data_IF_668632493858
#
_entry.id   IF_668632493858
#
_cell.length_a   1.000
_cell.length_b   1.000
_cell.length_c   1.000
_cell.angle_alpha   90.00
_cell.angle_beta   90.00
_cell.angle_gamma   90.00
#
_symmetry.space_group_name_H-M   'P 1'
#
loop_
_entity.id
_entity.type
_entity.pdbx_description
1 polymer ?
#
# COMPACT_ATOMS: atom_id res chain seq x y z
N UNK A 1 -0.18 -1.17 -43.56
CA UNK A 1 0.47 -2.22 -42.89
C UNK A 1 1.08 -2.06 -41.72
N UNK A 2 0.54 -1.89 -40.52
CA UNK A 2 1.05 -1.24 -39.30
C UNK A 2 1.80 -2.21 -38.47
N UNK A 3 3.15 -2.69 -38.40
CA UNK A 3 3.61 -3.36 -37.78
C UNK A 3 3.97 -3.19 -36.26
N UNK A 4 2.75 -4.31 -35.67
CA UNK A 4 3.08 -4.67 -34.29
C UNK A 4 4.54 -4.70 -33.58
N UNK A 5 4.93 -3.26 -33.10
CA UNK A 5 6.22 -4.07 -32.43
C UNK A 5 6.09 -4.78 -30.92
N UNK A 6 5.72 -6.07 -31.16
CA UNK A 6 6.06 -7.03 -29.83
C UNK A 6 7.18 -6.46 -29.27
N UNK A 7 7.06 -5.92 -28.18
CA UNK A 7 8.26 -5.52 -27.06
C UNK A 7 8.58 -6.69 -26.47
N UNK A 8 9.81 -7.19 -26.14
CA UNK A 8 10.15 -8.37 -25.10
C UNK A 8 9.90 -8.26 -23.96
N UNK A 9 8.93 -9.23 -23.35
CA UNK A 9 8.43 -9.48 -22.18
C UNK A 9 8.33 -7.84 -21.74
N UNK A 10 7.55 -7.65 -21.12
CA UNK A 10 7.34 -6.41 -20.27
C UNK A 10 7.83 -6.51 -18.50
N UNK A 11 8.55 -6.63 -18.35
CA UNK A 11 9.73 -6.60 -17.19
C UNK A 11 8.81 -5.43 -16.48
N UNK A 12 7.87 -6.28 -15.50
CA UNK A 12 7.20 -5.14 -14.50
C UNK A 12 7.78 -4.16 -14.10
N UNK A 13 7.49 -3.08 -14.54
CA UNK A 13 8.54 -1.62 -13.59
C UNK A 13 8.27 -1.84 -11.93
N UNK A 14 9.15 -2.14 -11.51
CA UNK A 14 9.15 -1.89 -10.10
C UNK A 14 8.29 -0.78 -9.12
N UNK A 15 8.30 0.33 -9.71
CA UNK A 15 7.48 1.48 -9.72
C UNK A 15 5.53 0.57 -9.85
N UNK A 16 5.52 -0.19 -11.27
CA UNK A 16 4.21 -0.51 -11.04
C UNK A 16 3.67 -1.19 -10.19
N UNK A 17 4.45 -2.02 -10.15
CA UNK A 17 4.42 -3.22 -8.57
C UNK A 17 4.47 -2.74 -7.26
N UNK A 18 4.63 -1.65 -6.69
CA UNK A 18 4.56 -0.99 -5.95
C UNK A 18 3.02 -0.20 -5.69
N UNK A 19 3.07 0.69 -7.00
CA UNK A 19 1.79 1.10 -7.06
C UNK A 19 0.85 0.02 -6.81
N UNK A 20 0.18 -0.94 -7.52
CA UNK A 20 -0.26 -1.92 -7.76
C UNK A 20 -0.51 -2.68 -6.62
N UNK A 21 0.49 -3.29 -5.84
CA UNK A 21 0.32 -3.57 -4.05
C UNK A 21 -0.19 -2.68 -3.31
N UNK A 22 0.31 -1.17 -3.30
CA UNK A 22 -0.23 -0.33 -2.20
C UNK A 22 -1.69 -0.12 -2.64
N UNK A 23 -1.96 0.18 -4.06
CA UNK A 23 -3.57 0.13 -4.26
C UNK A 23 -4.29 -1.09 -3.94
N UNK A 24 -4.00 -2.60 -4.36
CA UNK A 24 -4.43 -3.60 -3.35
C UNK A 24 -4.58 -3.85 -2.26
N UNK A 25 -3.44 -2.92 -1.05
CA UNK A 25 -3.57 -3.42 -0.06
C UNK A 25 -4.89 -2.64 0.50
N UNK A 26 -5.01 -1.04 -0.16
CA UNK A 26 -5.69 0.02 0.77
C UNK A 26 -7.18 -0.51 0.08
N UNK A 27 -7.51 -0.93 -0.75
CA UNK A 27 -8.51 -1.57 -1.23
C UNK A 27 -9.29 -2.95 -0.26
N UNK A 28 -8.09 -3.54 0.35
CA UNK A 28 -8.58 -4.80 1.19
C UNK A 28 -8.73 -4.41 2.91
N UNK A 29 -7.97 -3.12 3.13
CA UNK A 29 -7.54 -3.27 4.86
C UNK A 29 -8.80 -1.89 5.45
N UNK A 30 -9.40 -1.54 4.29
CA UNK A 30 -9.98 0.02 4.81
C UNK A 30 -9.16 1.43 5.23
N UNK A 31 -7.84 1.09 4.99
CA UNK A 31 -7.08 2.49 5.15
C UNK A 31 -7.08 3.44 3.71
N UNK A 32 -6.86 4.35 4.03
CA UNK A 32 -7.23 5.58 3.31
C UNK A 32 -6.20 6.27 2.55
N UNK A 33 -6.24 6.63 1.58
CA UNK A 33 -5.13 7.23 0.43
C UNK A 33 -3.92 8.25 0.97
N UNK A 34 -5.73 9.45 1.60
CA UNK A 34 -5.20 10.35 2.58
C UNK A 34 -4.30 10.41 3.61
N UNK A 35 -4.27 8.91 4.66
CA UNK A 35 -3.47 8.51 5.49
C UNK A 35 -2.14 8.47 5.10
N UNK A 36 -1.94 7.44 4.09
CA UNK A 36 -1.09 7.19 3.35
C UNK A 36 -0.25 8.38 3.28
N UNK A 37 -0.75 9.09 2.02
CA UNK A 37 0.07 10.40 2.02
C UNK A 37 0.62 11.32 2.85
N UNK A 38 -0.30 11.09 3.57
CA UNK A 38 0.40 11.69 5.36
C UNK A 38 1.40 11.08 5.65
N UNK A 39 1.89 9.83 5.90
CA UNK A 39 2.55 8.82 5.90
C UNK A 39 3.78 9.12 5.36
N UNK A 40 3.48 9.17 4.12
CA UNK A 40 4.82 10.06 3.25
C UNK A 40 5.26 11.35 3.36
N UNK A 41 4.58 11.99 3.47
CA UNK A 41 4.90 13.89 3.85
C UNK A 41 4.70 14.09 2.22
N UNK A 42 3.40 13.55 1.78
CA UNK A 42 3.33 13.98 0.21
C UNK A 42 1.81 14.54 0.16
N UNK A 43 1.80 15.22 -0.84
CA UNK A 43 0.08 16.09 -1.03
C UNK A 43 -0.55 14.83 -1.56
N UNK A 44 -1.88 14.93 -1.44
CA UNK A 44 -2.73 13.80 -2.16
C UNK A 44 -2.67 13.61 -3.74
N UNK A 45 -2.15 14.62 -4.11
CA UNK A 45 -2.38 14.65 -5.69
C UNK A 45 -1.05 13.77 -6.36
N UNK A 46 -0.52 14.18 -5.49
CA UNK A 46 1.29 13.23 -5.71
C UNK A 46 0.94 11.94 -5.74
N UNK A 47 -0.04 11.66 -4.48
CA UNK A 47 -0.24 10.10 -4.18
C UNK A 47 -1.04 9.89 -5.33
N UNK A 48 -2.20 10.23 -5.77
CA UNK A 48 -2.76 9.90 -6.95
C UNK A 48 -1.91 9.52 -8.09
N UNK A 49 -1.09 10.34 -8.20
CA UNK A 49 0.27 10.18 -9.48
C UNK A 49 0.66 8.78 -9.21
N UNK A 50 1.34 8.67 -7.79
CA UNK A 50 2.11 7.29 -7.60
C UNK A 50 1.53 6.14 -7.81
N UNK A 51 -0.11 6.14 -7.16
CA UNK A 51 -1.01 5.09 -7.46
C UNK A 51 -1.67 4.89 -8.84
N UNK A 52 -1.44 6.00 -9.90
CA UNK A 52 -1.54 5.70 -11.37
C UNK A 52 -0.31 5.08 -12.06
N UNK A 53 0.53 5.15 -11.42
CA UNK A 53 1.85 4.75 -12.24
C UNK A 53 2.68 6.35 -12.74
N UNK A 54 2.34 7.12 -12.40
CA UNK A 54 2.63 8.52 -13.49
C UNK A 54 3.57 9.03 -12.86
N UNK A 55 4.21 8.97 -11.65
CA UNK A 55 5.44 9.15 -11.20
C UNK A 55 6.19 8.33 -10.29
N UNK A 56 7.83 8.20 -10.30
CA UNK A 56 8.63 7.59 -9.92
C UNK A 56 8.89 7.85 -8.00
N UNK A 57 8.27 6.20 -7.59
CA UNK A 57 8.20 6.36 -5.68
C UNK A 57 10.11 6.15 -5.60
N UNK A 58 10.47 7.21 -5.09
CA UNK A 58 11.64 7.13 -4.23
C UNK A 58 11.66 5.95 -3.07
N UNK A 59 12.82 5.90 -2.81
CA UNK A 59 13.03 4.65 -1.70
C UNK A 59 12.60 5.02 -0.60
N UNK A 60 12.52 6.37 -0.14
CA UNK A 60 12.07 6.42 1.25
C UNK A 60 10.47 6.41 0.98
N UNK A 61 9.66 6.50 0.10
CA UNK A 61 8.25 6.86 -0.27
C UNK A 61 7.75 4.65 -0.03
N UNK A 62 8.72 4.21 -0.18
CA UNK A 62 8.56 2.84 -0.21
C UNK A 62 8.80 2.58 0.96
N UNK A 63 9.48 2.73 1.80
CA UNK A 63 9.78 2.49 3.09
C UNK A 63 8.64 3.03 3.95
N UNK A 64 8.37 4.52 3.65
CA UNK A 64 7.34 4.97 4.55
C UNK A 64 5.55 4.20 4.33
N UNK A 65 5.67 3.37 3.02
CA UNK A 65 4.48 2.90 2.82
C UNK A 65 4.52 1.41 3.38
N UNK A 66 5.95 0.76 3.70
CA UNK A 66 5.46 -0.52 4.12
C UNK A 66 5.47 -0.50 5.68
N UNK A 67 5.91 0.37 6.65
CA UNK A 67 5.89 1.06 7.77
C UNK A 67 4.40 0.88 8.38
N UNK A 68 3.79 2.57 7.16
CA UNK A 68 1.95 2.75 7.33
C UNK A 68 1.74 1.09 6.86
N UNK A 69 2.04 0.02 6.65
CA UNK A 69 0.94 -0.87 6.23
C UNK A 69 1.25 -1.75 7.22
N UNK A 70 2.65 -2.04 7.97
CA UNK A 70 3.58 -2.79 9.05
C UNK A 70 3.95 -4.39 7.80
N UNK A 71 4.03 -3.57 7.01
CA UNK A 71 4.65 -5.22 5.84
C UNK A 71 6.76 -4.85 5.96
N UNK A 72 7.37 -5.61 5.34
CA UNK A 72 8.52 -5.69 5.12
C UNK A 72 8.34 -4.91 3.25
N UNK A 73 9.26 -4.35 2.99
CA UNK A 73 9.71 -3.48 1.85
C UNK A 73 9.92 -4.40 0.76
N UNK A 74 10.08 -5.18 1.13
CA UNK A 74 10.15 -7.13 0.17
C UNK A 74 9.06 -7.25 -0.36
N UNK A 75 7.88 -7.26 0.20
CA UNK A 75 6.70 -7.31 0.30
C UNK A 75 6.06 -6.70 -0.99
N UNK A 76 5.99 -5.05 -0.48
CA UNK A 76 5.50 -4.39 -1.68
C UNK A 76 6.12 -4.20 -2.70
N UNK A 77 7.30 -5.26 -3.01
CA UNK A 77 8.55 -5.51 -4.01
C UNK A 77 7.62 -6.25 -4.69
N UNK A 78 7.38 -7.30 -4.41
CA UNK A 78 7.07 -8.90 -4.37
C UNK A 78 5.74 -8.40 -5.65
N UNK A 79 6.34 -9.07 -6.66
CA UNK A 79 4.76 -8.96 -8.57
C UNK A 79 4.46 -9.87 -8.25
N UNK A 80 4.27 -10.77 -7.27
CA UNK A 80 3.01 -12.37 -6.95
C UNK A 80 2.09 -12.03 -5.13
N UNK A 81 2.79 -10.81 -5.17
CA UNK A 81 1.96 -10.77 -3.60
C UNK A 81 0.58 -10.38 -3.92
N UNK A 82 -0.35 -11.34 -3.05
CA UNK A 82 -1.70 -11.86 -2.70
C UNK A 82 -2.11 -10.75 -1.84
N UNK A 83 -3.52 -10.49 -1.87
CA UNK A 83 -4.40 -10.06 -0.65
C UNK A 83 -4.41 -10.70 0.11
N UNK A 84 -4.23 -12.21 -0.03
CA UNK A 84 -4.23 -12.98 1.35
C UNK A 84 -2.90 -13.56 2.06
N UNK A 85 -1.95 -12.78 1.09
CA UNK A 85 -0.99 -12.95 1.66
C UNK A 85 -0.37 -11.61 2.51
N UNK A 86 -0.63 -10.24 1.60
CA UNK A 86 -0.63 -9.32 2.67
C UNK A 86 -1.46 -9.00 3.95
N UNK A 87 -2.46 -9.57 3.92
CA UNK A 87 -3.56 -9.59 5.42
C UNK A 87 -2.98 -10.61 6.17
N UNK A 88 -2.03 -11.64 5.81
CA UNK A 88 -1.30 -12.44 6.83
C UNK A 88 -0.17 -11.76 7.45
N UNK A 89 0.60 -10.79 6.51
CA UNK A 89 1.58 -10.47 7.24
C UNK A 89 1.07 -9.22 8.40
N UNK A 90 0.53 -8.51 7.68
CA UNK A 90 -0.26 -7.39 8.49
C UNK A 90 -0.83 -7.98 9.85
N UNK A 91 -1.60 -9.12 9.21
CA UNK A 91 -1.43 -9.34 10.59
C UNK A 91 -0.94 -10.21 12.13
N UNK A 92 0.44 -10.54 11.07
CA UNK A 92 0.98 -10.88 12.06
C UNK A 92 2.21 -10.33 12.97
N UNK A 93 2.25 -9.27 12.14
CA UNK A 93 3.45 -7.99 12.93
C UNK A 93 2.37 -6.79 13.49
N UNK A 94 1.43 -7.28 13.64
CA UNK A 94 -0.16 -6.67 15.14
C UNK A 94 0.82 -7.47 16.84
N UNK A 95 1.44 -8.29 16.84
CA UNK A 95 1.95 -8.80 17.78
C UNK A 95 3.01 -8.24 18.22
N UNK A 96 3.53 -6.67 17.65
CA UNK A 96 5.02 -5.96 18.17
C UNK A 96 5.00 -4.99 18.16
N UNK A 97 4.02 -3.68 17.94
CA UNK A 97 4.34 -2.54 18.37
C UNK A 97 2.73 -1.39 18.81
N UNK A 98 3.39 -0.53 19.93
CA UNK A 98 2.08 -0.21 20.46
C UNK A 98 1.31 0.98 19.85
N UNK A 99 2.17 1.57 18.91
CA UNK A 99 1.57 2.86 18.06
C UNK A 99 0.34 2.86 16.92
N UNK A 100 0.41 1.40 16.69
CA UNK A 100 -0.89 0.75 15.80
C UNK A 100 -2.09 0.72 16.52
N UNK A 101 -2.02 0.24 17.88
CA UNK A 101 -2.98 0.07 18.61
C UNK A 101 -3.98 1.11 18.73
N UNK A 102 -2.76 2.02 19.40
CA UNK A 102 -3.77 3.61 19.50
C UNK A 102 -4.73 4.31 18.25
N UNK A 103 -4.18 4.54 17.00
CA UNK A 103 -4.65 4.46 15.59
C UNK A 103 -6.24 3.70 15.62
N UNK A 104 -6.32 2.42 16.52
CA UNK A 104 -7.24 1.35 16.06
C UNK A 104 -8.29 1.73 16.95
N UNK A 105 -7.79 1.73 18.21
CA UNK A 105 -8.68 1.01 19.25
C UNK A 105 -9.58 2.65 19.47
N UNK A 106 -9.87 3.68 18.57
CA UNK A 106 -10.14 5.05 18.78
C UNK A 106 -11.02 4.55 16.89
N UNK A 107 -10.79 3.70 16.46
CA UNK A 107 -11.63 3.61 15.10
C UNK A 107 -12.70 2.53 15.24
N UNK A 108 -12.13 1.25 16.47
CA UNK A 108 -12.88 -0.13 16.60
C UNK A 108 -14.20 0.70 17.72
N UNK A 109 -14.02 1.58 18.54
CA UNK A 109 -14.61 1.81 19.38
C UNK A 109 -16.19 2.30 18.56
N UNK A 110 -15.84 3.12 17.54
CA UNK A 110 -16.74 4.09 17.45
C UNK A 110 -18.33 3.01 16.21
N UNK A 111 -17.30 1.62 15.86
CA UNK A 111 -18.11 1.01 14.67
C UNK A 111 -19.08 0.33 16.14
N UNK A 112 -18.42 -0.23 17.05
CA UNK A 112 -19.86 -0.58 18.03
C UNK A 112 -20.61 -0.03 18.55
N UNK A 113 -20.75 1.28 19.01
CA UNK A 113 -21.05 2.39 19.33
C UNK A 113 -22.56 2.60 18.32
N UNK A 114 -22.65 1.97 17.41
CA UNK A 114 -23.91 2.25 16.37
C UNK A 114 -24.41 1.07 16.44
N UNK A 115 -24.34 0.01 16.80
CA UNK A 115 -25.09 -1.37 16.92
C UNK A 115 -26.10 -1.70 18.30
N UNK A 116 -25.69 -0.51 19.30
CA UNK A 116 -26.44 -1.00 20.70
C UNK A 116 -27.53 -0.26 21.14
#
# INVERSE_FOLDING_TARGET
MTTVSIQPSATLRRQDTVAMNVNMILANTGLYKRDLAKAMGISPQAMASRLQSKAIWSIDEVCAAADFFGLPITALLDPFLTPAKALDIISKHEGGSPVADTIRDSRIRRAWILTA
#
